data_IF_908764380731
#
_entry.id   IF_908764380731
#
_cell.length_a   1.000
_cell.length_b   1.000
_cell.length_c   1.000
_cell.angle_alpha   90.00
_cell.angle_beta   90.00
_cell.angle_gamma   90.00
#
_symmetry.space_group_name_H-M   'P 1'
#
loop_
_entity.id
_entity.type
_entity.pdbx_description
1 polymer ?
#
# COMPACT_ATOMS: atom_id res chain seq x y z
N UNK A 1 0.76 -9.80 20.31
CA UNK A 1 2.47 -9.39 19.95
C UNK A 1 2.29 -8.65 19.04
N UNK A 2 2.89 -7.60 19.13
CA UNK A 2 3.03 -6.23 18.02
C UNK A 2 3.69 -6.77 16.88
N UNK A 3 2.76 -6.76 15.48
CA UNK A 3 3.74 -6.93 14.54
C UNK A 3 4.64 -5.29 13.91
N UNK A 4 5.77 -5.92 13.82
CA UNK A 4 6.92 -5.41 12.79
C UNK A 4 7.03 -5.46 11.11
N UNK A 5 6.96 -4.55 10.48
CA UNK A 5 7.27 -4.98 9.37
C UNK A 5 8.37 -3.77 8.73
N UNK A 6 9.27 -4.20 7.78
CA UNK A 6 10.35 -3.59 7.11
C UNK A 6 9.85 -3.32 5.74
N UNK A 7 9.60 -1.37 5.48
CA UNK A 7 8.90 -0.88 4.66
C UNK A 7 9.86 0.22 3.52
N UNK A 8 9.53 0.34 2.53
CA UNK A 8 10.36 0.61 1.34
C UNK A 8 9.27 1.67 0.73
N UNK A 9 10.06 3.38 0.73
CA UNK A 9 8.71 4.46 -0.21
C UNK A 9 9.89 4.80 -1.29
N UNK A 10 9.40 4.54 -1.89
CA UNK A 10 10.06 5.68 -3.46
C UNK A 10 9.07 6.92 -3.28
N UNK A 11 10.18 8.10 -3.60
CA UNK A 11 9.85 9.23 -3.92
C UNK A 11 10.99 10.37 -4.52
N UNK A 12 10.35 11.02 -5.08
CA UNK A 12 11.67 12.31 -5.20
C UNK A 12 12.58 12.67 -4.40
N UNK A 13 13.34 13.45 -4.69
CA UNK A 13 14.93 14.16 -3.81
C UNK A 13 14.19 14.74 -2.80
N UNK A 14 13.32 15.94 -3.73
CA UNK A 14 12.74 16.95 -2.96
C UNK A 14 11.63 16.45 -1.42
N UNK A 15 10.84 15.46 -2.09
CA UNK A 15 10.20 14.65 -1.19
C UNK A 15 10.71 14.25 -0.02
N UNK A 16 11.41 13.67 -0.35
CA UNK A 16 12.36 12.52 0.72
C UNK A 16 12.61 13.79 1.88
N UNK A 17 13.56 14.66 0.78
CA UNK A 17 13.98 16.09 2.01
C UNK A 17 13.12 16.35 3.07
N UNK A 18 11.82 16.38 2.64
CA UNK A 18 10.71 17.04 3.54
C UNK A 18 10.01 16.11 3.97
N UNK A 19 10.45 14.76 3.96
CA UNK A 19 9.73 13.64 4.71
C UNK A 19 10.92 13.44 6.14
N UNK A 20 12.03 13.49 5.46
CA UNK A 20 13.16 12.89 6.55
C UNK A 20 13.30 14.55 7.59
N UNK A 21 13.01 15.44 7.10
CA UNK A 21 12.93 16.81 7.88
C UNK A 21 11.61 16.91 8.88
N UNK A 22 10.62 16.76 8.12
CA UNK A 22 9.21 16.86 9.09
C UNK A 22 8.85 15.19 9.59
N UNK A 23 9.79 14.14 9.60
CA UNK A 23 9.41 12.77 9.89
C UNK A 23 7.88 12.35 9.35
N UNK A 24 7.50 13.15 8.59
CA UNK A 24 5.82 12.76 7.78
C UNK A 24 5.82 12.14 6.60
N UNK A 25 5.14 11.46 6.48
CA UNK A 25 4.71 10.83 5.28
C UNK A 25 3.25 12.01 4.30
N UNK A 26 2.96 12.07 3.15
CA UNK A 26 1.83 12.81 2.45
C UNK A 26 0.84 11.96 2.05
N UNK A 27 -0.21 11.34 2.29
CA UNK A 27 -1.13 10.27 1.67
C UNK A 27 -1.74 10.94 0.63
N UNK A 28 -1.70 9.44 -0.27
CA UNK A 28 -2.57 9.21 -1.52
C UNK A 28 -4.14 9.94 -1.33
N UNK A 29 -3.99 10.81 -2.83
CA UNK A 29 -5.69 10.47 -3.02
C UNK A 29 -6.56 9.31 -2.91
N UNK A 30 -7.81 9.37 -2.72
CA UNK A 30 -9.03 8.67 -3.18
C UNK A 30 -8.67 7.17 -3.92
N UNK A 31 -7.99 7.29 -5.44
CA UNK A 31 -8.30 6.30 -6.43
C UNK A 31 -6.90 5.51 -6.59
N UNK A 32 -6.24 5.09 -5.19
CA UNK A 32 -5.48 4.17 -4.99
C UNK A 32 -6.33 2.42 -5.00
N UNK A 33 -5.24 1.54 -5.44
CA UNK A 33 -5.75 0.45 -5.04
C UNK A 33 -6.52 -0.44 -3.31
N UNK A 34 -5.46 -0.16 -2.97
CA UNK A 34 -5.92 -0.13 -0.77
C UNK A 34 -6.39 1.21 -0.56
N UNK A 35 -6.75 1.91 -1.46
CA UNK A 35 -7.99 3.53 -0.85
C UNK A 35 -6.76 4.04 -0.42
N UNK A 36 -7.54 5.36 0.29
CA UNK A 36 -6.54 6.62 0.58
C UNK A 36 -5.41 6.24 1.80
N UNK A 37 -4.50 6.49 2.10
CA UNK A 37 -3.26 5.81 2.48
C UNK A 37 -1.88 6.27 2.33
N UNK A 38 -0.73 5.82 3.36
CA UNK A 38 0.56 6.03 2.82
C UNK A 38 1.15 4.74 2.32
N UNK A 39 1.35 4.65 1.37
CA UNK A 39 1.71 3.43 0.39
C UNK A 39 3.34 3.01 0.50
N UNK A 40 3.47 1.86 1.04
CA UNK A 40 5.29 0.89 0.95
C UNK A 40 4.98 0.26 0.45
N UNK A 41 6.53 -0.41 -0.29
CA UNK A 41 7.05 -1.65 -0.59
C UNK A 41 6.92 -2.50 0.89
N UNK A 42 6.71 -4.09 0.76
CA UNK A 42 7.41 -4.56 2.05
C UNK A 42 8.65 -5.42 1.75
N UNK A 43 9.66 -5.19 2.41
CA UNK A 43 11.08 -6.33 2.25
C UNK A 43 11.52 -5.96 0.63
N UNK A 44 10.78 -4.72 0.27
CA UNK A 44 11.52 -4.55 -1.47
C UNK A 44 11.40 -3.58 -1.45
N UNK A 45 12.56 -2.64 -1.52
CA UNK A 45 13.12 -1.67 -1.78
C UNK A 45 13.11 -1.54 -3.71
N UNK A 46 13.71 -2.11 -4.33
CA UNK A 46 13.39 -2.10 -5.76
C UNK A 46 12.23 -2.06 -6.76
N UNK A 47 11.48 -2.20 -5.58
CA UNK A 47 9.70 -2.52 -6.50
C UNK A 47 9.62 -0.90 -5.95
N UNK A 48 9.68 -0.18 -4.83
CA UNK A 48 9.44 1.08 -4.72
C UNK A 48 10.60 2.28 -5.49
N UNK A 49 11.51 1.95 -5.67
CA UNK A 49 12.31 2.25 -7.01
C UNK A 49 11.85 2.81 -8.20
N UNK A 50 11.35 1.38 -8.65
CA UNK A 50 10.21 1.00 -9.96
C UNK A 50 9.23 2.00 -10.20
N UNK A 51 8.79 1.78 -9.28
CA UNK A 51 7.33 2.66 -8.90
C UNK A 51 7.00 3.92 -9.16
N UNK A 52 8.31 4.31 -8.77
CA UNK A 52 8.27 6.30 -9.04
C UNK A 52 8.94 6.71 -10.26
N UNK A 53 10.24 5.21 -10.76
CA UNK A 53 10.84 5.49 -12.45
C UNK A 53 9.55 5.33 -13.05
N UNK A 54 8.66 4.46 -13.02
CA UNK A 54 7.99 4.40 -13.70
C UNK A 54 6.26 5.02 -14.27
N UNK A 55 5.95 4.93 -12.86
CA UNK A 55 4.34 5.73 -13.05
C UNK A 55 4.94 7.65 -12.83
N UNK A 56 5.68 7.91 -11.89
CA UNK A 56 6.06 9.23 -11.73
C UNK A 56 7.15 10.16 -12.56
N UNK A 57 7.42 8.59 -13.85
CA UNK A 57 8.17 9.49 -14.92
C UNK A 57 9.69 9.94 -14.28
N UNK A 58 10.11 9.64 -13.27
CA UNK A 58 11.26 10.02 -12.65
C UNK A 58 12.61 9.81 -13.00
N UNK A 59 13.65 10.90 -13.36
CA UNK A 59 15.27 10.39 -13.95
C UNK A 59 15.66 9.51 -12.63
N UNK A 60 16.75 8.29 -13.17
CA UNK A 60 16.91 8.06 -11.79
C UNK A 60 17.96 8.75 -10.43
N UNK A 61 18.10 9.60 -11.09
CA UNK A 61 18.93 10.74 -9.81
C UNK A 61 17.85 11.57 -9.14
N UNK A 62 16.89 11.71 -9.27
CA UNK A 62 15.64 11.87 -8.83
C UNK A 62 15.15 10.87 -8.00
N UNK A 63 15.16 9.70 -8.32
CA UNK A 63 14.49 8.97 -6.74
C UNK A 63 15.20 8.77 -6.11
N UNK A 64 14.59 8.98 -4.91
CA UNK A 64 14.86 8.21 -3.30
C UNK A 64 14.02 7.11 -3.07
N UNK A 65 14.83 6.22 -2.23
CA UNK A 65 13.70 5.29 -1.34
C UNK A 65 13.92 5.62 -0.34
N UNK A 66 13.38 5.59 0.37
CA UNK A 66 13.52 5.91 2.22
C UNK A 66 13.19 4.57 2.74
N UNK A 67 14.09 4.08 3.89
CA UNK A 67 13.39 3.07 4.68
C UNK A 67 12.57 3.49 5.96
N UNK A 68 11.66 2.41 6.38
CA UNK A 68 10.47 3.08 7.38
C UNK A 68 10.28 1.61 7.99
N UNK A 69 10.09 1.45 9.36
CA UNK A 69 9.56 0.21 10.32
C UNK A 69 8.05 0.73 10.76
N UNK A 70 7.08 -0.10 10.31
CA UNK A 70 5.56 -0.07 10.63
C UNK A 70 5.59 -1.41 11.91
N UNK A 71 5.08 -0.86 12.86
CA UNK A 71 4.43 -1.50 14.50
C UNK A 71 3.43 -1.42 14.34
N UNK A 72 2.40 -2.52 14.11
CA UNK A 72 0.99 -2.51 14.19
C UNK A 72 0.87 -3.15 15.82
N UNK A 73 0.63 -2.58 16.55
CA UNK A 73 0.47 -2.57 17.83
C UNK A 73 -1.06 -3.74 18.25
N UNK A 74 -1.09 -4.96 19.21
CA UNK A 74 -2.17 -5.63 19.39
C UNK A 74 -3.31 -5.36 19.44
N UNK A 75 -3.50 -4.20 19.73
CA UNK A 75 -5.23 -3.76 19.98
C UNK A 75 -5.25 -2.74 18.77
N UNK A 76 -4.77 -3.18 17.75
CA UNK A 76 -5.04 -2.39 16.27
C UNK A 76 -5.16 -3.52 15.21
N UNK A 77 -6.21 -3.43 14.52
CA UNK A 77 -6.56 -4.62 13.50
C UNK A 77 -5.26 -4.08 12.14
N UNK A 78 -5.24 -4.96 11.74
CA UNK A 78 -4.56 -5.30 10.52
C UNK A 78 -5.28 -5.93 9.90
N UNK A 79 -5.48 -5.28 8.39
CA UNK A 79 -5.70 -6.21 7.35
C UNK A 79 -5.18 -7.20 6.34
N UNK A 80 -4.91 -8.41 6.40
CA UNK A 80 -3.74 -8.59 5.68
C UNK A 80 -4.44 -9.64 4.18
N UNK A 81 -4.61 -9.25 3.45
CA UNK A 81 -5.48 -10.00 2.21
C UNK A 81 -4.60 -10.98 1.67
N UNK A 82 -3.63 -11.18 2.11
CA UNK A 82 -2.76 -12.63 1.68
C UNK A 82 -3.51 -13.49 2.36
N UNK A 83 -4.22 -13.72 3.59
CA UNK A 83 -5.06 -14.57 4.22
C UNK A 83 -6.60 -14.41 3.58
N UNK A 84 -6.76 -15.76 3.80
CA UNK A 84 -8.35 -16.49 3.07
C UNK A 84 -9.61 -15.60 4.23
N UNK A 85 -8.95 -15.76 5.69
CA UNK A 85 -9.73 -15.32 6.54
C UNK A 85 -10.25 -13.55 6.39
N UNK A 86 -8.80 -12.52 6.09
CA UNK A 86 -9.52 -11.26 5.49
C UNK A 86 -9.90 -11.10 4.09
N UNK A 87 -9.53 -12.13 3.03
CA UNK A 87 -10.31 -12.08 2.02
C UNK A 87 -11.53 -12.01 2.04
N UNK A 88 -12.30 -13.36 2.83
CA UNK A 88 -13.50 -13.72 2.41
C UNK A 88 -14.19 -12.59 3.07
N UNK A 89 -13.78 -11.93 4.23
CA UNK A 89 -14.74 -10.94 5.21
C UNK A 89 -14.71 -9.43 4.53
N UNK A 90 -13.44 -9.45 3.29
CA UNK A 90 -13.78 -7.84 2.34
C UNK A 90 -15.15 -8.88 1.34
N UNK A 91 -14.35 -9.60 0.66
CA UNK A 91 -15.55 -10.18 0.12
C UNK A 91 -17.08 -10.24 0.04
N UNK A 92 -17.53 -10.60 1.33
CA UNK A 92 -18.31 -10.36 1.97
C UNK A 92 -18.78 -8.82 2.30
N UNK A 93 -18.29 -8.17 2.97
CA UNK A 93 -17.95 -6.84 3.29
C UNK A 93 -18.60 -6.45 1.55
N UNK A 94 -18.01 -6.23 1.01
CA UNK A 94 -18.30 -5.76 -0.76
C UNK A 94 -19.79 -5.91 -1.23
N UNK A 95 -19.95 -6.97 -1.20
CA UNK A 95 -21.18 -7.79 -1.37
C UNK A 95 -22.32 -7.05 -0.86
N UNK A 96 -22.18 -7.14 0.00
CA UNK A 96 -23.14 -5.96 1.58
C UNK A 96 -23.44 -4.75 0.99
N UNK A 97 -22.25 -3.85 1.27
CA UNK A 97 -21.80 -3.16 0.34
C UNK A 97 -22.70 -2.42 -1.07
N UNK A 98 -22.75 -2.99 -1.92
CA UNK A 98 -23.19 -3.34 -3.48
C UNK A 98 -24.30 -3.52 -2.65
N UNK A 99 -25.01 -4.36 -2.40
CA UNK A 99 -26.86 -4.87 -2.16
C UNK A 99 -27.50 -3.41 -1.62
N UNK A 100 -26.66 -2.73 -0.80
CA UNK A 100 -26.64 -1.43 -0.36
C UNK A 100 -27.26 -0.02 -1.22
N UNK A 101 -25.91 -0.64 -1.85
CA UNK A 101 -25.83 0.95 -2.73
C UNK A 101 -27.00 1.12 -3.91
N UNK A 102 -27.51 -0.54 -4.50
CA UNK A 102 -28.28 -0.56 -5.45
C UNK A 102 -29.49 -0.49 -5.35
N UNK A 103 -29.82 -0.40 -4.41
CA UNK A 103 -31.16 0.16 -3.22
C UNK A 103 -31.37 1.40 -3.09
N UNK A 104 -30.34 2.27 -3.12
CA UNK A 104 -30.28 3.86 -2.81
C UNK A 104 -29.88 4.55 -3.70
N UNK A 105 -29.12 3.90 -4.70
CA UNK A 105 -28.54 4.89 -6.04
C UNK A 105 -28.70 4.17 -7.21
N UNK A 106 -29.17 5.00 -8.32
CA UNK A 106 -29.14 4.73 -9.81
C UNK A 106 -27.59 3.61 -10.11
N UNK A 107 -28.03 3.35 -10.77
CA UNK A 107 -26.87 1.60 -10.92
C UNK A 107 -25.83 2.78 -11.90
N UNK A 108 -25.91 3.76 -12.91
CA UNK A 108 -25.54 4.22 -13.80
C UNK A 108 -24.41 5.33 -13.75
N UNK A 109 -24.29 5.85 -12.25
CA UNK A 109 -23.49 6.80 -11.75
C UNK A 109 -22.35 6.76 -11.02
N UNK A 110 -21.63 5.72 -10.89
CA UNK A 110 -20.93 5.04 -9.65
C UNK A 110 -19.60 3.94 -10.80
N UNK A 111 -18.59 4.75 -11.27
CA UNK A 111 -17.71 4.68 -12.31
C UNK A 111 -16.43 4.53 -11.21
N UNK A 112 -16.33 3.19 -11.06
CA UNK A 112 -15.09 2.78 -9.38
C UNK A 112 -13.91 2.36 -10.42
N UNK A 113 -12.86 3.36 -10.87
CA UNK A 113 -11.32 2.90 -11.02
C UNK A 113 -10.70 1.83 -10.60
N UNK A 114 -10.88 1.92 -9.05
CA UNK A 114 -10.47 0.73 -8.23
C UNK A 114 -11.38 0.52 -7.33
N UNK A 115 -12.03 0.16 -7.55
CA UNK A 115 -13.08 -1.25 -6.81
C UNK A 115 -12.89 -0.77 -5.67
N UNK A 116 -11.77 -1.80 -5.33
CA UNK A 116 -11.22 -2.13 -4.10
C UNK A 116 -10.81 -1.03 -2.87
N UNK A 117 -10.35 -0.09 -3.78
CA UNK A 117 -9.68 0.92 -2.13
C UNK A 117 -11.05 1.77 -2.29
N UNK A 118 -12.09 2.15 -2.93
CA UNK A 118 -12.81 2.15 -2.60
C UNK A 118 -14.05 1.75 -1.14
N UNK A 119 -13.84 0.51 -1.76
CA UNK A 119 -14.13 -0.74 -0.89
C UNK A 119 -13.88 -0.46 0.93
N UNK A 120 -12.29 -0.61 0.88
CA UNK A 120 -11.45 -0.70 2.19
C UNK A 120 -11.71 1.06 2.63
N UNK A 121 -11.60 1.94 1.86
CA UNK A 121 -11.89 3.56 3.01
C UNK A 121 -13.20 3.34 3.33
N UNK A 122 -14.89 2.70 2.61
CA UNK A 122 -15.92 2.83 3.61
C UNK A 122 -15.94 2.19 4.84
N UNK A 123 -15.06 0.48 4.74
CA UNK A 123 -14.43 -0.46 5.85
C UNK A 123 -13.61 0.86 6.91
N UNK A 124 -12.73 1.32 6.61
CA UNK A 124 -11.76 2.12 7.32
C UNK A 124 -12.90 2.67 7.95
N UNK A 125 -13.52 3.70 7.43
CA UNK A 125 -14.70 4.71 8.53
C UNK A 125 -15.50 4.27 9.38
N UNK A 126 -15.98 2.67 9.04
CA UNK A 126 -16.78 2.22 10.10
C UNK A 126 -15.82 1.71 10.85
N UNK A 127 -15.23 0.85 10.86
CA UNK A 127 -14.15 0.01 11.53
C UNK A 127 -12.71 0.50 10.76
N UNK A 128 -11.57 1.39 11.70
CA UNK A 128 -10.87 2.06 11.54
C UNK A 128 -10.02 0.40 12.36
N UNK A 129 -9.00 0.36 10.92
CA UNK A 129 -7.69 -0.43 11.10
C UNK A 129 -6.41 0.45 11.02
N UNK A 130 -5.07 -0.21 11.40
CA UNK A 130 -3.96 0.24 11.51
C UNK A 130 -3.13 0.31 9.86
N UNK A 131 -3.83 -0.66 9.04
CA UNK A 131 -3.09 -0.34 7.44
C UNK A 131 -4.00 -2.00 6.89
N UNK A 132 -3.37 -1.79 5.71
CA UNK A 132 -3.99 -2.92 4.97
C UNK A 132 -2.77 -3.59 4.18
N UNK A 133 -2.46 -4.91 3.88
CA UNK A 133 -1.47 -5.57 2.75
C UNK A 133 -1.98 -6.36 2.33
N UNK A 134 -1.68 -6.29 0.82
CA UNK A 134 -1.81 -7.47 -0.09
C UNK A 134 -0.94 -7.39 -1.05
N UNK A 135 -0.78 -8.83 -1.79
CA UNK A 135 -0.03 -9.03 -3.00
C UNK A 135 -0.47 -8.64 -4.11
N UNK A 136 0.62 -8.14 -4.98
CA UNK A 136 -0.02 -8.13 -6.43
C UNK A 136 1.35 -8.43 -6.96
N UNK A 137 0.84 -9.07 -8.09
CA UNK A 137 1.67 -8.88 -9.37
C UNK A 137 2.16 -8.40 -10.15
N UNK A 138 3.58 -8.95 -10.32
CA UNK A 138 4.79 -7.72 -11.11
C UNK A 138 4.78 -7.65 -12.27
N UNK A 139 4.02 -6.46 -12.93
CA UNK A 139 3.89 -6.40 -14.13
C UNK A 139 4.83 -6.78 -15.12
N UNK A 140 5.10 -7.26 -16.39
CA UNK A 140 5.52 -7.63 -17.28
C UNK A 140 6.99 -8.48 -16.92
N UNK A 141 7.06 -9.25 -15.94
CA UNK A 141 8.05 -9.99 -15.70
C UNK A 141 7.81 -11.20 -16.37
N UNK A 142 8.64 -12.43 -17.62
CA UNK A 142 8.10 -13.16 -17.58
C UNK A 142 8.04 -14.50 -16.73
N UNK A 143 6.79 -14.94 -16.79
CA UNK A 143 6.84 -16.48 -15.75
C UNK A 143 8.51 -16.84 -15.85
N UNK A 144 9.38 -17.48 -15.26
CA UNK A 144 10.22 -18.18 -15.67
C UNK A 144 9.70 -19.71 -15.66
N UNK A 145 10.06 -20.01 -17.24
CA UNK A 145 9.63 -21.42 -17.63
C UNK A 145 10.46 -22.23 -16.47
N UNK A 146 9.45 -22.66 -16.00
CA UNK A 146 10.00 -24.37 -15.23
C UNK A 146 9.42 -24.21 -13.90
N UNK A 147 9.52 -23.54 -12.94
CA UNK A 147 9.14 -23.15 -11.83
C UNK A 147 8.12 -22.59 -11.76
N UNK A 148 6.89 -22.39 -12.13
CA UNK A 148 5.34 -21.93 -11.79
C UNK A 148 5.31 -20.81 -10.62
N UNK A 149 6.47 -20.23 -9.96
CA UNK A 149 6.42 -18.92 -9.21
C UNK A 149 5.76 -17.59 -9.54
N UNK A 150 4.95 -16.75 -9.37
CA UNK A 150 4.52 -15.93 -9.18
C UNK A 150 5.49 -14.98 -8.73
N UNK A 151 6.14 -14.17 -9.42
CA UNK A 151 6.96 -12.97 -8.11
C UNK A 151 5.86 -11.35 -7.82
N UNK A 152 5.18 -11.61 -6.72
CA UNK A 152 4.28 -10.75 -6.31
C UNK A 152 5.31 -9.95 -5.68
N UNK A 153 4.79 -8.86 -5.94
CA UNK A 153 5.18 -7.32 -4.62
C UNK A 153 3.98 -7.01 -3.52
N UNK A 154 4.59 -7.24 -2.70
CA UNK A 154 3.62 -6.93 -1.26
C UNK A 154 3.50 -5.18 -0.73
N UNK A 155 2.38 -4.60 -1.01
CA UNK A 155 1.88 -3.57 -0.88
C UNK A 155 1.35 -2.63 0.68
N UNK A 156 1.99 -2.14 1.21
CA UNK A 156 1.24 -2.02 2.86
C UNK A 156 1.03 -0.61 2.18
N UNK A 157 -0.82 -0.18 2.64
CA UNK A 157 -1.17 1.12 2.68
C UNK A 157 -1.14 1.60 4.39
N UNK A 158 -0.79 2.32 5.01
CA UNK A 158 -0.70 2.88 6.75
C UNK A 158 -1.84 3.76 6.35
N UNK A 159 -3.12 3.16 7.53
CA UNK A 159 -3.76 3.96 7.30
C UNK A 159 -4.15 5.10 8.50
N UNK A 160 -3.40 4.53 9.62
CA UNK A 160 -3.11 5.64 10.77
C UNK A 160 -1.45 5.80 11.03
N UNK A 161 -1.69 6.81 10.39
CA UNK A 161 -0.14 7.49 10.84
C UNK A 161 0.69 6.88 12.36
N UNK A 162 0.74 6.90 13.32
CA UNK A 162 0.78 6.20 13.85
C UNK A 162 1.96 4.48 14.20
N UNK A 163 0.99 4.02 12.82
CA UNK A 163 2.30 2.61 12.70
C UNK A 163 3.27 3.22 12.81
N UNK A 164 3.51 4.42 12.04
CA UNK A 164 4.84 4.59 11.21
C UNK A 164 5.85 4.96 12.71
N UNK A 165 7.14 4.73 12.38
CA UNK A 165 8.21 4.40 13.76
C UNK A 165 8.65 5.56 13.15
N UNK A 166 8.61 6.67 13.63
CA UNK A 166 9.41 7.84 12.80
C UNK A 166 10.81 8.16 13.05
N UNK A 167 11.22 7.59 14.58
CA UNK A 167 12.65 7.36 14.22
C UNK A 167 13.61 6.77 13.43
N UNK A 168 12.81 5.73 12.51
CA UNK A 168 13.36 4.74 11.54
C UNK A 168 13.50 5.20 10.69
N UNK A 169 13.07 6.58 10.09
CA UNK A 169 12.64 6.98 8.80
C UNK A 169 14.61 7.73 8.32
N UNK A 170 14.63 6.76 7.25
CA UNK A 170 16.08 7.45 6.66
C UNK A 170 16.37 6.86 5.13
N UNK A 171 17.47 7.17 4.40
CA UNK A 171 17.50 6.65 3.18
C UNK A 171 18.06 4.74 3.48
N UNK A 172 17.61 5.09 2.29
CA UNK A 172 17.99 3.38 1.71
C UNK A 172 19.30 3.85 0.95
N UNK A 173 20.43 3.18 1.25
CA UNK A 173 21.85 3.09 1.07
C UNK A 173 22.28 2.23 0.38
N UNK A 174 21.81 1.28 0.53
CA UNK A 174 22.00 -0.40 -0.45
C UNK A 174 22.00 -0.01 -1.91
N UNK A 175 22.89 -0.82 -2.63
CA UNK A 175 22.93 -0.93 -3.96
C UNK A 175 21.60 -1.63 -4.27
N UNK A 176 20.97 -0.86 -5.24
CA UNK A 176 19.64 -1.19 -5.84
C UNK A 176 20.19 -1.87 -7.03
N UNK A 177 20.10 -3.27 -6.90
CA UNK A 177 20.62 -3.77 -8.27
C UNK A 177 19.58 -3.67 -9.29
N UNK A 178 20.40 -4.09 -10.20
CA UNK A 178 19.53 -3.58 -11.59
C UNK A 178 18.47 -4.91 -12.48
#
# INVERSE_FOLDING_TARGET
>A
MDKFLECYHGTSKENAEKILSTRTYKESGQDEWLGRGVYFFENDPRQAHKFVKVYKKLSDVDVRVLFTKLCVMEDKNMLDLMTDEDRDFIEDYERRLRAKIKRTLSPHNIYWKHKEGYVLDFLFEKNPYALVRAAYDIPKRPRTEGFGYAQVQIQVCVKQPSCIMQGTIKYHTAPIER
#
